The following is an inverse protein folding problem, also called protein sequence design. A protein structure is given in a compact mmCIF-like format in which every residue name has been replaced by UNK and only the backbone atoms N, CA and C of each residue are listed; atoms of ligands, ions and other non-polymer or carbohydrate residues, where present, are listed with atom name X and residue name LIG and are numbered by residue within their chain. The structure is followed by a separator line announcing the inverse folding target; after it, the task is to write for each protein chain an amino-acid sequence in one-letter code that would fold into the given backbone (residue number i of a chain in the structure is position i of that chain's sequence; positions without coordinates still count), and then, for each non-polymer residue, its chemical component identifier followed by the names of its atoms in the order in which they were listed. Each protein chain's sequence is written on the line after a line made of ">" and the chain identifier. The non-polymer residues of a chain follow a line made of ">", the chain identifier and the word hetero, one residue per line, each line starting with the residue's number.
data_IF_489551532470
#
_entry.id   IF_489551532470
#
_cell.length_a   1.000
_cell.length_b   1.000
_cell.length_c   1.000
_cell.angle_alpha   90.00
_cell.angle_beta   90.00
_cell.angle_gamma   90.00
#
_symmetry.space_group_name_H-M   'P 1'
#
loop_
_entity.id
_entity.type
_entity.pdbx_description
1 polymer ?
#
# COMPACT_ATOMS: atom_id res chain seq x y z
N UNK A 1 30.30 -8.72 -21.84
CA UNK A 1 30.21 -7.41 -21.67
C UNK A 1 28.74 -7.18 -20.80
N UNK A 2 28.68 -5.89 -19.94
CA UNK A 2 28.16 -5.79 -18.90
C UNK A 2 26.89 -4.89 -19.38
N UNK A 3 25.44 -4.99 -19.18
CA UNK A 3 24.11 -4.10 -19.15
C UNK A 3 23.76 -3.51 -18.20
N UNK A 4 23.38 -2.48 -18.00
CA UNK A 4 22.43 -1.93 -16.49
C UNK A 4 21.62 -0.81 -17.02
N UNK A 5 20.67 -1.40 -16.52
CA UNK A 5 19.44 -0.43 -16.59
C UNK A 5 18.84 -0.02 -15.39
N UNK A 6 18.32 1.19 -14.82
CA UNK A 6 17.96 1.82 -13.83
C UNK A 6 16.76 2.74 -13.70
N UNK A 7 15.52 2.81 -13.45
CA UNK A 7 14.64 3.55 -13.14
C UNK A 7 14.43 4.49 -11.73
N UNK A 8 13.86 5.15 -12.04
CA UNK A 8 13.09 5.88 -10.56
C UNK A 8 12.01 6.91 -10.98
N UNK A 9 10.95 6.85 -10.26
CA UNK A 9 10.23 8.01 -10.00
C UNK A 9 9.41 8.14 -8.62
N UNK A 10 8.85 9.27 -8.64
CA UNK A 10 8.86 9.56 -7.28
C UNK A 10 7.17 10.73 -7.61
N UNK A 11 5.55 9.64 -7.29
CA UNK A 11 4.59 10.43 -7.10
C UNK A 11 3.87 11.39 -6.38
N UNK A 12 3.72 11.69 -5.61
CA UNK A 12 2.69 12.48 -4.58
C UNK A 12 1.32 13.48 -4.90
N UNK A 13 0.43 12.94 -4.10
CA UNK A 13 -0.52 13.73 -4.15
C UNK A 13 -1.53 14.30 -3.40
N UNK A 14 -2.53 14.79 -2.81
CA UNK A 14 -3.98 15.41 -2.11
C UNK A 14 -4.86 14.24 -2.12
N UNK A 15 -4.79 13.72 -3.34
CA UNK A 15 -6.16 12.81 -4.21
C UNK A 15 -7.21 13.61 -3.87
N UNK A 16 -8.20 13.34 -4.98
CA UNK A 16 -9.75 13.70 -4.93
C UNK A 16 -10.48 13.91 -3.62
N UNK A 17 -10.41 13.20 -2.68
CA UNK A 17 -10.88 13.03 -1.10
C UNK A 17 -10.59 14.27 -0.07
N UNK A 18 -11.01 14.60 0.77
CA UNK A 18 -9.60 15.41 1.73
C UNK A 18 -9.54 14.63 2.60
N UNK A 19 -7.85 14.69 2.54
CA UNK A 19 -6.42 13.88 3.53
C UNK A 19 -6.65 12.53 2.85
N UNK A 20 -6.92 12.38 1.38
CA UNK A 20 -6.55 11.17 1.23
C UNK A 20 -5.20 11.26 0.23
N UNK A 21 -3.83 11.86 0.76
CA UNK A 21 -2.88 12.17 0.39
C UNK A 21 -1.91 11.30 0.29
N UNK A 22 -1.20 11.31 -1.08
CA UNK A 22 -0.56 9.47 -0.79
C UNK A 22 1.24 10.07 -1.41
N UNK A 23 1.97 9.00 -1.17
CA UNK A 23 3.08 8.76 -1.50
C UNK A 23 3.83 7.47 -2.49
N UNK A 24 4.33 7.69 -3.34
CA UNK A 24 4.95 6.50 -4.14
C UNK A 24 5.97 6.59 -5.04
N UNK A 25 7.05 6.03 -4.47
CA UNK A 25 8.67 5.88 -4.97
C UNK A 25 8.77 4.60 -5.73
N UNK A 26 8.72 4.65 -7.26
CA UNK A 26 9.03 3.33 -7.81
C UNK A 26 10.14 3.12 -8.04
N UNK A 27 11.01 2.57 -8.21
CA UNK A 27 12.42 2.01 -8.52
C UNK A 27 12.57 0.90 -8.95
N UNK A 28 13.61 0.58 -10.28
CA UNK A 28 13.65 -0.71 -11.00
C UNK A 28 15.46 -0.50 -11.50
N UNK A 29 16.12 -1.61 -11.28
CA UNK A 29 17.38 -1.86 -11.56
C UNK A 29 17.88 -3.47 -11.97
N UNK A 30 18.42 -3.29 -13.26
CA UNK A 30 18.97 -4.55 -13.88
C UNK A 30 20.44 -4.45 -13.93
N UNK A 31 20.79 -5.63 -13.83
CA UNK A 31 22.38 -5.41 -14.21
C UNK A 31 22.57 -6.92 -14.96
N UNK A 32 22.98 -7.00 -16.16
CA UNK A 32 23.31 -7.91 -16.44
C UNK A 32 24.64 -8.34 -17.22
N UNK A 33 25.52 -9.50 -17.11
CA UNK A 33 26.48 -9.65 -17.40
C UNK A 33 26.64 -10.99 -18.49
N UNK A 34 27.08 -10.93 -19.74
CA UNK A 34 27.13 -11.91 -20.42
C UNK A 34 28.70 -12.49 -20.16
N UNK A 35 29.22 -13.66 -19.60
CA UNK A 35 30.46 -14.12 -19.32
C UNK A 35 31.05 -14.11 -20.72
N UNK A 36 30.32 -15.20 -21.67
CA UNK A 36 30.80 -15.80 -22.87
C UNK A 36 29.59 -15.87 -23.71
N UNK A 37 29.38 -16.53 -24.64
CA UNK A 37 28.57 -16.54 -25.76
C UNK A 37 27.38 -17.98 -24.91
N UNK A 38 27.41 -17.94 -24.85
CA UNK A 38 26.97 -19.48 -23.71
C UNK A 38 25.94 -19.21 -22.62
N UNK A 39 26.54 -18.56 -22.35
CA UNK A 39 26.16 -17.95 -20.21
C UNK A 39 26.16 -16.40 -19.89
N UNK A 40 24.56 -15.78 -20.24
CA UNK A 40 24.38 -14.50 -18.75
C UNK A 40 23.90 -14.90 -18.01
N UNK A 41 23.88 -14.14 -16.84
CA UNK A 41 23.62 -14.01 -15.78
C UNK A 41 22.87 -12.81 -15.38
N UNK A 42 21.57 -12.22 -15.10
CA UNK A 42 21.07 -11.18 -14.53
C UNK A 42 19.99 -11.10 -13.48
N UNK A 43 20.70 -9.96 -12.56
CA UNK A 43 20.31 -9.74 -11.43
C UNK A 43 19.04 -8.50 -11.66
N UNK A 44 17.75 -8.53 -11.25
CA UNK A 44 16.15 -7.86 -11.02
C UNK A 44 15.78 -7.34 -10.34
N UNK A 45 16.39 -5.92 -9.80
CA UNK A 45 15.25 -5.78 -8.23
C UNK A 45 14.53 -4.80 -9.14
N UNK A 46 12.98 -4.76 -7.76
CA UNK A 46 11.85 -3.76 -8.47
C UNK A 46 10.89 -3.70 -6.82
N UNK A 47 10.29 -2.74 -6.87
CA UNK A 47 9.56 -2.33 -6.16
C UNK A 47 9.24 -0.94 -6.17
N UNK A 48 7.71 -0.37 -4.99
CA UNK A 48 6.67 0.54 -5.59
C UNK A 48 6.73 0.68 -3.87
N UNK A 49 7.82 1.01 -2.70
CA UNK A 49 7.32 1.45 -1.59
C UNK A 49 6.23 3.09 -1.73
N UNK A 50 5.04 2.59 -0.77
CA UNK A 50 4.35 3.44 -0.97
C UNK A 50 3.33 3.74 0.28
N UNK A 51 2.94 5.24 0.73
CA UNK A 51 1.98 5.39 1.58
C UNK A 51 0.89 6.06 1.12
N UNK A 52 -0.21 6.17 1.52
CA UNK A 52 -1.44 6.63 1.38
C UNK A 52 -2.89 7.02 2.39
N UNK A 53 -3.56 7.45 2.16
CA UNK A 53 -4.71 7.60 3.26
C UNK A 53 -6.26 7.73 2.18
N UNK A 54 -6.83 7.12 2.78
CA UNK A 54 -7.71 6.40 1.96
C UNK A 54 -9.46 7.15 2.65
N UNK A 55 -10.25 7.16 1.79
CA UNK A 55 -12.04 7.02 2.28
C UNK A 55 -12.66 5.78 1.65
N UNK A 56 -12.33 5.22 2.93
CA UNK A 56 -13.15 3.51 2.62
C UNK A 56 -14.24 3.25 3.22
N UNK A 57 -14.98 4.40 4.11
CA UNK A 57 -15.99 4.14 4.83
C UNK A 57 -17.34 4.59 4.07
N UNK A 58 -18.08 3.79 3.48
CA UNK A 58 -19.21 3.90 3.20
C UNK A 58 -20.37 5.09 3.84
N UNK A 59 -21.31 6.05 3.14
CA UNK A 59 -22.47 6.69 3.84
C UNK A 59 -23.60 6.54 3.34
N UNK A 60 -24.49 6.59 3.67
CA UNK A 60 -26.02 6.31 3.61
C UNK A 60 -26.37 7.87 2.61
N UNK A 61 -27.80 7.55 1.99
CA UNK A 61 -27.89 8.90 0.75
C UNK A 61 -28.49 9.72 2.14
N UNK A 62 -28.59 9.46 3.24
CA UNK A 62 -29.33 10.22 3.88
C UNK A 62 -28.00 10.80 4.65
N UNK A 63 -26.94 10.67 5.57
CA UNK A 63 -25.95 11.52 5.57
C UNK A 63 -25.15 12.38 4.88
N UNK A 64 -25.34 11.12 3.24
CA UNK A 64 -24.83 12.53 2.45
C UNK A 64 -25.50 13.61 1.45
N UNK A 65 -26.90 13.51 1.63
CA UNK A 65 -27.69 14.77 2.01
C UNK A 65 -26.94 15.57 3.32
N UNK A 66 -26.92 15.27 4.26
CA UNK A 66 -26.71 15.99 5.40
C UNK A 66 -24.84 16.27 5.21
N UNK A 67 -24.55 16.09 4.69
CA UNK A 67 -23.09 16.48 4.41
C UNK A 67 -23.10 17.47 3.08
N UNK A 68 -23.87 17.28 2.26
CA UNK A 68 -24.42 18.34 1.01
C UNK A 68 -24.99 19.30 1.93
N UNK A 69 -26.05 19.69 2.42
CA UNK A 69 -26.66 20.74 2.84
C UNK A 69 -26.32 21.68 4.38
N UNK A 70 -25.21 20.68 5.11
CA UNK A 70 -24.96 21.63 6.32
C UNK A 70 -23.58 21.52 6.33
N UNK A 71 -22.65 20.82 5.84
CA UNK A 71 -20.99 20.57 6.09
C UNK A 71 -20.58 20.58 4.90
N UNK A 72 -20.71 21.23 3.70
CA UNK A 72 -20.27 21.14 2.09
C UNK A 72 -20.46 22.44 1.56
N UNK A 73 -21.60 23.61 2.00
CA UNK A 73 -21.98 25.00 2.00
C UNK A 73 -21.37 25.08 0.15
N UNK A 74 -20.09 25.59 0.02
CA UNK A 74 -19.48 26.34 -1.16
C UNK A 74 -18.56 25.38 -1.69
N UNK A 75 -18.73 24.05 -1.44
CA UNK A 75 -17.46 23.02 -1.26
C UNK A 75 -18.16 22.32 -2.42
N UNK A 76 -17.38 21.33 -2.90
CA UNK A 76 -17.60 20.24 -3.74
C UNK A 76 -18.16 19.15 -2.74
N UNK A 77 -19.23 18.89 -2.06
CA UNK A 77 -19.45 17.69 -0.96
C UNK A 77 -19.25 16.37 -1.17
N UNK A 78 -18.81 15.87 -2.75
CA UNK A 78 -18.11 14.73 -3.15
C UNK A 78 -17.08 14.34 -2.42
N UNK A 79 -16.02 15.28 -1.81
CA UNK A 79 -14.46 15.71 -1.70
C UNK A 79 -14.70 15.33 -0.39
N UNK A 80 -15.64 15.46 0.53
CA UNK A 80 -15.86 15.04 2.15
C UNK A 80 -15.40 14.01 2.33
N UNK A 81 -14.82 13.84 3.11
CA UNK A 81 -14.20 12.27 4.31
C UNK A 81 -14.80 12.52 5.52
N UNK A 82 -15.41 11.01 5.65
CA UNK A 82 -15.79 11.14 7.48
C UNK A 82 -14.31 10.95 8.47
N UNK A 83 -13.29 10.46 8.05
CA UNK A 83 -12.57 10.33 8.61
C UNK A 83 -11.09 11.74 8.62
N UNK A 84 -11.31 12.31 7.84
CA UNK A 84 -10.26 13.91 7.68
C UNK A 84 -10.91 15.35 8.96
N UNK A 85 -9.97 14.92 9.59
CA UNK A 85 -9.89 16.48 10.38
C UNK A 85 -8.83 16.81 10.93
N UNK A 86 -8.78 17.60 11.90
CA UNK A 86 -7.43 18.38 12.88
C UNK A 86 -7.42 17.65 14.16
N UNK A 87 -5.88 17.53 14.53
CA UNK A 87 -5.63 17.61 16.09
C UNK A 87 -5.90 18.46 16.33
N UNK A 88 -5.32 18.61 17.87
CA UNK A 88 -5.12 20.06 18.47
C UNK A 88 -3.82 21.13 18.34
N UNK A 89 -2.97 20.49 17.72
CA UNK A 89 -2.02 21.91 17.24
C UNK A 89 -2.33 21.88 15.54
N UNK A 90 -3.59 21.85 15.28
CA UNK A 90 -4.07 21.91 13.73
C UNK A 90 -3.27 21.08 12.37
N UNK A 91 -2.83 20.24 13.11
CA UNK A 91 -2.07 19.14 11.73
C UNK A 91 -3.42 18.34 11.37
N UNK A 92 -3.02 18.01 10.07
CA UNK A 92 -4.36 17.49 9.46
C UNK A 92 -4.35 15.89 9.56
N UNK A 93 -5.31 15.05 10.09
CA UNK A 93 -5.35 13.41 10.41
C UNK A 93 -6.44 13.15 9.34
N UNK A 94 -6.02 12.01 9.34
CA UNK A 94 -7.20 10.86 8.65
C UNK A 94 -6.61 9.50 9.47
N UNK A 95 -8.03 8.83 9.58
CA UNK A 95 -7.76 7.30 10.22
C UNK A 95 -7.24 6.21 9.40
N UNK A 96 -7.51 6.65 8.66
CA UNK A 96 -7.50 5.36 7.64
C UNK A 96 -6.37 5.27 6.45
N UNK A 97 -5.22 4.75 6.83
CA UNK A 97 -3.99 4.90 6.69
C UNK A 97 -3.08 3.27 6.17
N UNK A 98 -2.41 3.20 4.94
CA UNK A 98 -2.07 2.30 4.91
C UNK A 98 -0.60 2.61 4.34
N UNK A 99 0.51 1.64 4.67
CA UNK A 99 1.89 1.85 3.75
C UNK A 99 2.49 0.33 4.11
N UNK A 100 2.78 0.32 2.46
CA UNK A 100 3.08 -1.05 1.83
C UNK A 100 4.05 -0.87 1.21
N UNK A 101 5.02 -1.81 1.47
CA UNK A 101 6.59 -2.28 0.37
C UNK A 101 6.85 -3.55 0.38
N UNK A 102 6.83 -3.83 -0.90
CA UNK A 102 7.19 -5.58 -1.30
C UNK A 102 8.20 -5.23 -2.70
N UNK A 103 9.23 -5.23 -2.03
CA UNK A 103 10.37 -5.41 -3.27
C UNK A 103 10.75 -6.86 -3.88
N UNK A 104 10.50 -6.79 -5.20
CA UNK A 104 11.00 -8.39 -5.69
C UNK A 104 11.97 -8.60 -6.26
N UNK A 105 12.73 -9.37 -6.14
CA UNK A 105 14.30 -9.29 -6.47
C UNK A 105 14.01 -10.72 -7.31
N UNK A 106 15.32 -10.94 -8.57
CA UNK A 106 15.36 -12.24 -8.98
C UNK A 106 16.43 -12.30 -9.42
N UNK A 107 17.24 -13.64 -9.61
CA UNK A 107 18.46 -13.35 -10.33
C UNK A 107 18.33 -15.09 -11.36
N UNK A 108 18.63 -14.53 -12.88
CA UNK A 108 18.17 -15.39 -13.99
C UNK A 108 19.59 -15.95 -14.49
N UNK A 109 19.43 -16.96 -15.11
CA UNK A 109 20.61 -17.32 -15.35
C UNK A 109 20.20 -17.95 -16.87
N UNK A 110 21.01 -17.89 -17.70
CA UNK A 110 20.79 -18.25 -19.28
C UNK A 110 21.61 -18.72 -19.32
N UNK A 111 21.83 -20.11 -20.27
CA UNK A 111 22.35 -21.07 -20.52
C UNK A 111 22.69 -21.67 -22.18
N UNK A 112 23.08 -21.12 -22.82
CA UNK A 112 22.68 -22.08 -24.36
C UNK A 112 23.98 -22.94 -24.45
N UNK A 113 23.15 -23.86 -24.17
CA UNK A 113 23.86 -25.40 -23.98
C UNK A 113 24.31 -25.45 -25.60
N UNK A 114 23.77 -25.48 -26.81
CA UNK A 114 24.22 -25.22 -28.02
C UNK A 114 23.17 -24.54 -28.92
N UNK A 115 23.15 -24.69 -30.55
CA UNK A 115 22.54 -23.64 -31.45
C UNK A 115 21.12 -23.79 -31.38
N UNK A 116 20.83 -25.25 -30.76
CA UNK A 116 18.95 -25.41 -30.46
C UNK A 116 18.57 -25.59 -29.22
N UNK A 117 19.28 -25.58 -28.18
CA UNK A 117 19.13 -25.81 -26.77
C UNK A 117 19.51 -25.10 -25.71
N UNK A 118 18.59 -23.59 -25.26
CA UNK A 118 19.03 -23.57 -24.02
C UNK A 118 18.10 -24.15 -22.62
N UNK A 119 18.87 -23.88 -21.76
CA UNK A 119 18.14 -23.53 -20.12
C UNK A 119 18.29 -22.16 -19.81
N UNK A 120 17.46 -22.12 -18.87
CA UNK A 120 16.91 -20.72 -18.44
C UNK A 120 16.56 -21.00 -16.93
N UNK A 121 16.93 -20.89 -16.00
CA UNK A 121 17.17 -20.91 -14.35
C UNK A 121 16.42 -19.75 -13.30
N UNK A 122 15.41 -19.16 -13.22
CA UNK A 122 15.28 -17.96 -12.31
C UNK A 122 15.33 -18.36 -10.80
N UNK A 123 15.56 -18.10 -9.94
CA UNK A 123 15.67 -17.76 -8.72
C UNK A 123 14.74 -16.49 -8.09
N UNK A 124 13.79 -15.94 -7.56
CA UNK A 124 13.25 -15.03 -6.96
C UNK A 124 13.00 -15.08 -5.40
N UNK A 125 12.55 -13.77 -5.11
CA UNK A 125 12.27 -13.24 -3.43
C UNK A 125 11.43 -12.11 -3.66
N UNK A 126 9.61 -11.97 -3.09
CA UNK A 126 9.30 -10.89 -2.89
C UNK A 126 9.30 -11.12 -1.32
N UNK A 127 9.66 -9.81 -0.85
CA UNK A 127 10.07 -9.43 1.14
C UNK A 127 8.71 -8.23 1.05
N UNK A 128 7.49 -8.75 1.10
CA UNK A 128 6.14 -7.93 1.61
C UNK A 128 6.51 -7.48 3.00
N UNK A 129 5.98 -5.91 3.19
CA UNK A 129 5.88 -5.47 4.68
C UNK A 129 5.09 -4.57 4.29
N UNK A 130 3.91 -4.58 5.01
CA UNK A 130 3.24 -3.33 5.38
C UNK A 130 2.16 -3.65 6.43
N UNK A 131 1.06 -2.32 6.32
CA UNK A 131 -0.14 -2.50 7.05
C UNK A 131 -0.55 -0.30 7.64
N UNK A 132 -1.96 -0.58 8.74
CA UNK A 132 -2.41 0.42 8.70
C UNK A 132 -2.38 1.05 10.28
N UNK A 133 -3.47 2.06 9.88
CA UNK A 133 -4.06 2.21 11.67
C UNK A 133 -5.21 1.37 11.93
N UNK A 134 -5.21 0.87 13.34
CA UNK A 134 -6.21 0.35 13.76
C UNK A 134 -6.58 1.10 15.31
N UNK A 135 -8.43 1.73 15.29
CA UNK A 135 -8.28 2.22 16.32
C UNK A 135 -8.67 1.24 17.42
N UNK A 136 -7.94 1.72 18.62
CA UNK A 136 -8.64 0.77 19.95
C UNK A 136 -9.63 1.71 21.08
N UNK A 137 -10.03 0.82 22.11
CA UNK A 137 -10.79 2.16 22.56
C UNK A 137 -11.04 1.25 24.20
N UNK A 138 -11.11 1.98 25.04
CA UNK A 138 -11.32 1.78 26.56
C UNK A 138 -13.31 1.06 26.32
N UNK A 139 -13.60 -0.26 26.07
CA UNK A 139 -14.93 -0.80 25.42
C UNK A 139 -16.34 -0.32 26.62
N UNK A 140 -15.61 -0.01 27.86
CA UNK A 140 -16.61 0.54 28.92
C UNK A 140 -17.52 1.90 28.56
N UNK A 141 -16.57 3.00 27.96
CA UNK A 141 -16.79 4.11 27.38
C UNK A 141 -16.59 4.24 26.49
N UNK A 142 -15.96 3.73 25.82
CA UNK A 142 -15.36 3.98 24.21
C UNK A 142 -15.33 2.95 23.22
N UNK A 143 -15.71 2.96 21.71
CA UNK A 143 -15.66 1.72 21.25
C UNK A 143 -14.54 2.05 20.33
N UNK A 144 -13.33 0.86 19.06
CA UNK A 144 -12.77 1.29 18.27
C UNK A 144 -13.28 1.73 17.62
N UNK A 145 -14.81 2.02 17.10
CA UNK A 145 -15.62 2.80 15.65
C UNK A 145 -15.65 4.61 16.01
N UNK A 146 -15.15 4.70 17.25
CA UNK A 146 -15.33 6.05 17.77
C UNK A 146 -13.94 7.20 16.94
N UNK A 147 -13.05 5.77 16.43
CA UNK A 147 -11.60 6.64 15.53
C UNK A 147 -12.13 6.94 14.42
N UNK A 148 -12.83 6.43 13.93
CA UNK A 148 -13.66 6.30 12.49
C UNK A 148 -14.49 7.31 12.11
N UNK A 149 -14.78 8.66 11.32
CA UNK A 149 -15.44 9.08 10.76
C UNK A 149 -17.03 8.63 10.74
N UNK A 150 -17.32 7.31 10.54
CA UNK A 150 -18.38 6.75 10.26
C UNK A 150 -18.03 5.29 10.73
N UNK A 151 -19.68 4.67 10.99
CA UNK A 151 -20.05 3.37 11.34
C UNK A 151 -21.04 2.74 10.79
N UNK A 152 -20.76 1.79 10.04
CA UNK A 152 -21.98 0.78 9.21
C UNK A 152 -22.32 1.48 8.64
N UNK A 153 -22.29 2.48 7.62
CA UNK A 153 -22.67 3.55 6.63
C UNK A 153 -23.31 4.73 7.53
N UNK A 154 -23.25 4.92 8.50
CA UNK A 154 -23.81 5.85 9.37
C UNK A 154 -22.59 7.22 10.18
N UNK A 155 -22.88 8.31 9.67
CA UNK A 155 -21.82 9.54 9.99
C UNK A 155 -21.57 9.51 11.54
N UNK A 156 -20.48 9.37 11.94
CA UNK A 156 -20.45 9.23 13.40
C UNK A 156 -20.49 10.86 13.74
N UNK A 157 -20.91 11.22 14.95
CA UNK A 157 -21.25 12.90 15.64
C UNK A 157 -20.88 12.93 16.79
N UNK A 158 -20.34 11.86 17.08
CA UNK A 158 -19.58 12.03 18.58
C UNK A 158 -18.12 12.87 18.55
N UNK A 159 -17.62 12.80 17.74
CA UNK A 159 -16.21 13.50 17.45
C UNK A 159 -16.50 14.01 16.02
N UNK A 160 -17.40 14.86 16.02
CA UNK A 160 -17.66 15.37 14.58
C UNK A 160 -17.88 17.32 14.74
N UNK A 161 -16.77 17.79 14.62
CA UNK A 161 -16.64 19.15 14.47
C UNK A 161 -18.25 19.87 13.85
N UNK A 162 -18.31 20.98 13.96
CA UNK A 162 -19.23 22.17 13.89
C UNK A 162 -19.53 22.44 11.93
N UNK A 163 -18.05 22.58 11.61
CA UNK A 163 -18.02 22.52 9.98
C UNK A 163 -17.88 21.06 9.62
N UNK A 164 -18.25 20.24 10.25
CA UNK A 164 -18.19 18.49 9.54
C UNK A 164 -16.84 17.92 9.62
N UNK A 165 -15.62 18.43 9.86
CA UNK A 165 -14.34 17.52 9.91
C UNK A 165 -14.81 17.11 11.70
N UNK A 166 -13.70 15.64 11.08
CA UNK A 166 -13.71 15.08 12.63
C UNK A 166 -12.67 15.78 13.41
N UNK A 167 -12.95 15.27 14.76
CA UNK A 167 -12.67 16.26 15.74
C UNK A 167 -11.54 15.28 16.86
N UNK A 168 -10.46 15.25 16.08
CA UNK A 168 -8.56 14.14 16.80
C UNK A 168 -8.54 15.10 17.96
N UNK A 169 -8.63 16.69 17.84
CA UNK A 169 -8.37 17.33 19.02
C UNK A 169 -9.40 17.11 20.28
N UNK A 170 -11.08 16.40 19.91
CA UNK A 170 -11.45 16.48 21.43
C UNK A 170 -11.07 14.83 22.12
N UNK A 171 -10.95 13.63 21.05
CA UNK A 171 -9.88 12.93 21.62
C UNK A 171 -8.57 12.44 22.63
N UNK A 172 -7.56 13.67 22.03
CA UNK A 172 -5.97 14.08 22.43
C UNK A 172 -6.82 14.65 24.11
N UNK A 173 -7.85 15.26 23.82
CA UNK A 173 -8.45 16.22 25.39
C UNK A 173 -9.13 15.03 26.03
N UNK A 174 -9.76 13.90 25.88
CA UNK A 174 -10.53 12.94 26.41
C UNK A 174 -8.64 11.97 27.18
N UNK A 175 -8.17 11.42 26.40
CA UNK A 175 -7.09 10.79 26.49
C UNK A 175 -5.79 11.34 27.51
N UNK A 176 -5.50 12.89 27.46
CA UNK A 176 -5.25 13.77 28.03
C UNK A 176 -6.09 13.82 29.43
N UNK A 177 -7.41 13.63 29.81
CA UNK A 177 -8.24 13.81 31.15
C UNK A 177 -7.62 12.66 31.51
N UNK A 178 -7.80 11.58 30.83
CA UNK A 178 -8.08 9.96 32.08
C UNK A 178 -6.95 9.54 32.98
N UNK A 179 -7.26 9.62 33.93
CA UNK A 179 -6.50 8.75 35.48
C UNK A 179 -5.76 7.50 34.94
N UNK A 180 -6.48 6.87 34.31
CA UNK A 180 -6.33 5.49 33.95
C UNK A 180 -5.33 4.91 32.12
N UNK A 181 -5.15 6.27 32.06
CA UNK A 181 -4.09 6.46 30.85
C UNK A 181 -5.22 6.48 29.59
N UNK A 182 -4.75 6.21 28.57
CA UNK A 182 -5.56 6.61 26.66
C UNK A 182 -6.53 5.54 26.87
N UNK A 183 -8.01 6.60 26.94
CA UNK A 183 -9.06 5.91 26.70
C UNK A 183 -9.50 5.50 24.38
N UNK A 184 -8.93 6.06 24.18
CA UNK A 184 -8.35 5.80 22.63
C UNK A 184 -7.33 6.21 22.20
N UNK A 185 -6.85 5.01 21.85
CA UNK A 185 -5.06 5.06 20.77
C UNK A 185 -5.61 4.62 19.66
N UNK A 186 -4.79 4.81 18.86
CA UNK A 186 -4.41 4.53 17.30
C UNK A 186 -3.19 3.44 17.29
N UNK A 187 -3.32 2.24 17.26
CA UNK A 187 -2.48 0.71 17.60
C UNK A 187 -1.92 1.41 15.97
N UNK A 188 -0.61 0.52 15.50
CA UNK A 188 -0.19 0.48 14.26
C UNK A 188 -0.11 -1.14 13.81
N UNK A 189 -0.75 -1.64 12.97
CA UNK A 189 -1.00 -3.09 12.64
C UNK A 189 0.32 -3.42 11.48
N UNK A 190 0.85 -4.25 11.34
CA UNK A 190 2.07 -4.59 10.93
C UNK A 190 2.02 -5.80 10.49
N UNK A 191 1.99 -6.48 9.12
CA UNK A 191 1.52 -7.49 8.59
C UNK A 191 3.17 -7.65 7.66
N UNK A 192 3.87 -9.03 7.18
CA UNK A 192 4.96 -9.63 6.75
C UNK A 192 4.85 -10.46 5.60
N UNK A 193 4.95 -10.78 4.68
CA UNK A 193 4.76 -11.75 3.71
C UNK A 193 6.28 -12.01 2.98
N UNK A 194 6.56 -13.13 2.84
CA UNK A 194 7.81 -13.36 2.50
C UNK A 194 7.49 -14.40 1.44
N UNK A 195 7.69 -14.29 -0.04
CA UNK A 195 7.77 -15.30 -0.89
C UNK A 195 9.08 -15.73 -1.78
N UNK A 196 9.28 -16.78 -1.90
CA UNK A 196 10.03 -17.55 -2.55
C UNK A 196 10.11 -18.43 -3.81
N UNK A 197 11.03 -18.36 -4.23
CA UNK A 197 10.54 -19.55 -5.61
C UNK A 197 11.96 -20.05 -6.88
N UNK A 198 11.67 -21.20 -7.70
CA UNK A 198 12.19 -21.17 -8.56
C UNK A 198 11.80 -21.53 -9.64
N UNK A 199 12.19 -21.14 -11.15
CA UNK A 199 11.68 -21.40 -11.96
C UNK A 199 12.57 -21.61 -13.10
N UNK A 200 13.17 -23.25 -13.68
CA UNK A 200 13.93 -23.88 -14.62
C UNK A 200 12.70 -24.51 -15.71
N UNK A 201 13.42 -23.39 -16.86
CA UNK A 201 12.75 -23.96 -18.19
C UNK A 201 14.08 -24.57 -19.28
N UNK A 202 13.95 -25.79 -19.91
CA UNK A 202 14.65 -26.02 -20.95
C UNK A 202 13.72 -25.92 -22.27
N UNK A 203 14.47 -25.30 -22.92
CA UNK A 203 13.92 -25.05 -24.68
C UNK A 203 14.68 -25.94 -25.53
N UNK A 204 13.96 -26.57 -26.52
CA UNK A 204 14.73 -27.56 -27.60
C UNK A 204 14.04 -27.59 -28.66
N UNK A 205 15.27 -27.22 -29.82
CA UNK A 205 14.13 -27.91 -31.08
C UNK A 205 14.96 -29.38 -31.59
N UNK A 206 13.78 -29.78 -31.73
CA UNK A 206 13.83 -31.43 -32.44
C UNK A 206 13.57 -31.84 -33.72
N UNK A 207 14.18 -32.43 -34.60
CA UNK A 207 13.98 -32.61 -36.10
C UNK A 207 14.15 -31.31 -36.92
N UNK A 208 14.74 -30.87 -36.48
CA UNK A 208 14.53 -28.95 -36.97
C UNK A 208 13.11 -28.85 -37.32
N UNK A 209 12.22 -29.34 -36.57
CA UNK A 209 10.87 -28.70 -37.11
C UNK A 209 9.80 -28.40 -35.74
N UNK A 210 10.30 -29.33 -34.92
CA UNK A 210 9.62 -29.39 -33.46
C UNK A 210 10.36 -28.32 -32.65
N UNK A 211 9.45 -26.82 -31.69
CA UNK A 211 10.56 -26.40 -30.47
C UNK A 211 9.22 -27.12 -29.68
N UNK A 212 10.09 -27.74 -28.19
CA UNK A 212 9.44 -27.93 -27.28
C UNK A 212 10.01 -27.58 -26.10
N UNK A 213 9.56 -27.57 -25.04
CA UNK A 213 10.17 -26.88 -23.51
C UNK A 213 9.53 -27.91 -22.28
N UNK A 214 10.17 -27.98 -21.35
CA UNK A 214 10.03 -28.21 -20.26
C UNK A 214 10.25 -27.63 -18.72
N UNK A 215 10.14 -27.71 -17.71
CA UNK A 215 10.31 -26.60 -16.87
C UNK A 215 9.35 -27.36 -15.70
N UNK A 216 9.96 -27.36 -14.60
CA UNK A 216 9.94 -26.92 -12.90
C UNK A 216 9.55 -25.51 -12.18
N UNK A 217 8.49 -25.59 -11.57
CA UNK A 217 8.37 -24.41 -10.52
C UNK A 217 7.87 -24.56 -9.54
N UNK A 218 8.47 -23.87 -8.16
CA UNK A 218 8.54 -24.21 -6.94
C UNK A 218 8.22 -22.90 -6.43
#
# INVERSE_FOLDING_TARGET
>A
GWAINVLGSYTHGDGYAQGTNFKVFNYFANISKLFNANHQLSFTIFGAPQEHYSRSNALTKADWEMVRTKYSQDKDWRRFNPDYGFNSTGQRKTADYNKYHMPFMSLKHLWQINEKSNLTTTVYAALGSGGGYNGKANETTYSEYDWYGSDYGKLNMKFRAADGTFDYAKIEAINKASDNGSELIMSRIRGKQNWYGLLSTFSSQAFGCIDWFAGIDS
#
